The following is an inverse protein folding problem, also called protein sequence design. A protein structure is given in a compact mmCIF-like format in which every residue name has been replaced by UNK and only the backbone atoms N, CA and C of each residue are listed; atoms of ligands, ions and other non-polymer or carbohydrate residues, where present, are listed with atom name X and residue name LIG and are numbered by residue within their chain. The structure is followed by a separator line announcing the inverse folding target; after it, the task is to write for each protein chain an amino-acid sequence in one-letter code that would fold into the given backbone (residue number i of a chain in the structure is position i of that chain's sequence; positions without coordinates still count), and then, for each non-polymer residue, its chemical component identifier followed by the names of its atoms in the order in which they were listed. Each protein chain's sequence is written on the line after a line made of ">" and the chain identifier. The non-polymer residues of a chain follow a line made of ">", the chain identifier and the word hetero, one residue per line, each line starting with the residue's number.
data_IF_697417978733
#
_entry.id   IF_697417978733
#
_cell.length_a   1.000
_cell.length_b   1.000
_cell.length_c   1.000
_cell.angle_alpha   90.00
_cell.angle_beta   90.00
_cell.angle_gamma   90.00
#
_symmetry.space_group_name_H-M   'P 1'
#
loop_
_entity.id
_entity.type
_entity.pdbx_description
1 polymer ?
#
# COMPACT_ATOMS: atom_id res chain seq x y z
N UNK A 1 19.60 -66.91 5.53
CA UNK A 1 21.31 -66.87 4.66
C UNK A 1 21.62 -65.05 4.31
N UNK A 2 22.50 -65.13 4.36
CA UNK A 2 22.98 -63.21 4.25
C UNK A 2 23.20 -63.09 2.65
N UNK A 3 23.74 -61.70 2.56
CA UNK A 3 24.36 -61.20 1.89
C UNK A 3 23.39 -60.04 0.76
N UNK A 4 23.49 -59.03 0.36
CA UNK A 4 24.68 -58.00 0.26
C UNK A 4 24.33 -57.59 -1.23
N UNK A 5 24.53 -55.81 -0.53
CA UNK A 5 24.88 -55.24 -1.97
C UNK A 5 25.09 -54.96 -3.32
N UNK A 6 24.35 -54.06 -4.35
CA UNK A 6 24.66 -53.21 -5.44
C UNK A 6 23.89 -51.98 -6.06
N UNK A 7 24.30 -51.41 -5.65
CA UNK A 7 23.99 -49.63 -6.30
C UNK A 7 25.62 -49.54 -6.72
N UNK A 8 25.56 -49.02 -8.19
CA UNK A 8 25.66 -47.67 -8.64
C UNK A 8 24.64 -46.91 -10.24
N UNK A 9 24.98 -45.84 -10.11
CA UNK A 9 25.06 -44.87 -11.62
C UNK A 9 24.51 -44.85 -12.90
N UNK A 10 23.82 -43.64 -12.96
CA UNK A 10 24.09 -42.47 -13.30
C UNK A 10 23.75 -41.53 -14.01
N UNK A 11 23.88 -40.10 -13.72
CA UNK A 11 22.96 -39.06 -14.45
C UNK A 11 22.55 -38.61 -15.94
N UNK A 12 21.40 -38.27 -16.56
CA UNK A 12 20.77 -37.50 -17.69
C UNK A 12 19.89 -36.10 -17.42
N UNK A 13 20.83 -35.34 -17.53
CA UNK A 13 19.84 -34.52 -17.29
C UNK A 13 20.12 -33.60 -18.88
N UNK A 14 18.43 -33.77 -18.55
CA UNK A 14 18.02 -33.10 -20.10
C UNK A 14 17.77 -31.29 -19.89
N UNK A 15 18.95 -30.89 -20.38
CA UNK A 15 18.92 -29.58 -20.95
C UNK A 15 18.22 -28.69 -21.65
N UNK A 16 17.31 -28.03 -21.85
CA UNK A 16 16.45 -27.19 -22.72
C UNK A 16 17.80 -26.30 -23.20
N UNK A 17 17.55 -26.27 -24.68
CA UNK A 17 18.66 -25.60 -25.88
C UNK A 17 17.86 -24.46 -25.93
N UNK A 18 19.02 -23.37 -26.15
CA UNK A 18 18.18 -21.90 -26.38
C UNK A 18 18.16 -21.63 -27.99
N UNK A 19 17.73 -21.67 -29.12
CA UNK A 19 17.86 -21.63 -30.23
C UNK A 19 18.46 -20.15 -30.75
N UNK A 20 19.77 -19.82 -30.62
CA UNK A 20 20.17 -18.53 -30.81
C UNK A 20 20.29 -18.78 -32.85
N UNK A 21 19.81 -17.91 -33.24
CA UNK A 21 19.96 -17.76 -34.73
C UNK A 21 21.70 -16.60 -34.97
N UNK A 22 22.02 -17.42 -35.92
CA UNK A 22 23.48 -16.63 -36.87
C UNK A 22 23.09 -17.23 -37.89
N UNK A 23 22.57 -15.90 -39.08
CA UNK A 23 23.05 -16.55 -40.73
C UNK A 23 24.53 -16.68 -40.55
N UNK A 24 25.08 -17.86 -41.96
CA UNK A 24 25.67 -17.17 -43.29
C UNK A 24 25.73 -18.64 -44.06
N UNK A 25 25.21 -17.36 -45.38
CA UNK A 25 25.96 -17.62 -47.10
C UNK A 25 26.74 -19.43 -47.10
N UNK A 26 26.10 -20.22 -48.12
CA UNK A 26 26.90 -21.04 -49.02
C UNK A 26 26.21 -22.28 -49.75
N UNK A 27 25.96 -21.38 -51.36
CA UNK A 27 25.13 -22.68 -52.04
C UNK A 27 25.91 -23.29 -52.60
N UNK A 28 24.77 -24.54 -53.20
CA UNK A 28 25.03 -24.55 -54.65
C UNK A 28 23.54 -25.42 -55.44
N UNK A 29 23.68 -25.65 -56.55
CA UNK A 29 22.37 -25.88 -57.51
C UNK A 29 22.21 -27.63 -57.41
N UNK A 30 20.59 -27.53 -57.78
CA UNK A 30 20.42 -28.01 -58.79
C UNK A 30 18.59 -28.79 -59.12
N UNK A 31 18.51 -28.81 -60.39
CA UNK A 31 17.30 -28.13 -61.01
C UNK A 31 16.03 -29.36 -61.25
N UNK A 32 14.69 -28.78 -61.47
CA UNK A 32 13.80 -29.51 -62.17
C UNK A 32 12.67 -30.29 -61.25
N UNK A 33 11.32 -29.91 -61.22
CA UNK A 33 10.77 -30.08 -61.86
C UNK A 33 9.38 -29.37 -61.82
N UNK A 34 8.71 -28.99 -62.80
CA UNK A 34 7.15 -28.42 -63.07
C UNK A 34 5.89 -29.88 -62.89
N UNK A 35 5.30 -29.50 -62.13
CA UNK A 35 3.97 -29.90 -62.68
C UNK A 35 2.90 -29.31 -61.58
N UNK A 36 2.15 -28.98 -62.44
CA UNK A 36 0.51 -28.45 -62.04
C UNK A 36 -0.61 -28.55 -61.01
N UNK A 37 -1.23 -28.00 -60.72
CA UNK A 37 -2.80 -27.71 -60.22
C UNK A 37 -3.54 -28.01 -59.14
N UNK A 38 -4.29 -26.75 -58.66
CA UNK A 38 -5.24 -27.26 -57.40
C UNK A 38 -4.81 -26.80 -56.17
N UNK A 39 -5.29 -25.76 -55.69
CA UNK A 39 -6.83 -25.43 -54.93
C UNK A 39 -6.30 -24.36 -54.72
N UNK A 40 -7.08 -23.12 -55.07
CA UNK A 40 -7.66 -21.76 -54.60
C UNK A 40 -8.00 -21.72 -53.20
N UNK A 41 -7.28 -21.81 -51.58
CA UNK A 41 -8.18 -21.90 -50.70
C UNK A 41 -8.52 -20.23 -50.36
N UNK A 42 -8.49 -19.59 -50.89
CA UNK A 42 -8.89 -17.82 -50.17
C UNK A 42 -9.48 -18.37 -48.92
N UNK A 43 -8.11 -18.74 -47.47
CA UNK A 43 -8.58 -18.46 -46.38
C UNK A 43 -7.95 -17.10 -46.31
N UNK A 44 -8.96 -16.35 -46.15
CA UNK A 44 -9.33 -14.83 -45.17
C UNK A 44 -8.08 -14.60 -44.56
N UNK A 45 -7.05 -14.30 -45.01
CA UNK A 45 -6.15 -13.99 -43.97
C UNK A 45 -6.04 -12.60 -43.50
N UNK A 46 -7.47 -12.21 -42.77
CA UNK A 46 -7.59 -11.95 -41.80
C UNK A 46 -6.71 -11.95 -40.59
N UNK A 47 -5.24 -11.41 -40.61
CA UNK A 47 -4.92 -10.49 -39.57
C UNK A 47 -5.39 -10.25 -38.60
N UNK A 48 -6.64 -10.58 -37.60
CA UNK A 48 -7.16 -9.99 -36.59
C UNK A 48 -5.80 -9.44 -36.32
N UNK A 49 -5.95 -7.56 -36.77
CA UNK A 49 -4.77 -6.71 -35.98
C UNK A 49 -5.15 -6.90 -35.03
N UNK A 50 -4.09 -7.20 -34.07
CA UNK A 50 -4.73 -6.88 -32.54
C UNK A 50 -4.66 -5.49 -32.13
N UNK A 51 -5.73 -5.07 -31.62
CA UNK A 51 -6.17 -3.84 -31.26
C UNK A 51 -4.86 -2.73 -30.93
N UNK A 52 -4.33 -2.21 -31.71
CA UNK A 52 -3.48 -1.16 -31.46
C UNK A 52 -3.20 -0.17 -30.17
N UNK A 53 -2.87 -0.38 -29.33
CA UNK A 53 -2.52 0.43 -27.97
C UNK A 53 -2.36 2.04 -27.91
N UNK A 54 -3.22 2.50 -27.49
CA UNK A 54 -3.12 4.38 -27.31
C UNK A 54 -2.32 4.32 -25.95
N UNK A 55 -0.63 4.67 -26.34
CA UNK A 55 -0.22 4.79 -25.15
C UNK A 55 -1.30 5.91 -24.24
N UNK A 56 -1.17 5.41 -23.06
CA UNK A 56 -1.74 6.07 -21.88
C UNK A 56 -0.54 7.18 -21.59
N UNK A 57 -0.68 8.58 -21.72
CA UNK A 57 0.34 9.45 -21.19
C UNK A 57 0.75 9.16 -19.67
N UNK A 58 1.99 8.81 -19.60
CA UNK A 58 2.06 8.61 -18.24
C UNK A 58 2.49 10.42 -17.41
N UNK A 59 1.51 10.48 -16.82
CA UNK A 59 0.84 11.59 -15.63
C UNK A 59 2.45 11.12 -14.57
N UNK A 60 3.61 12.27 -14.30
CA UNK A 60 3.83 12.34 -12.71
C UNK A 60 3.29 11.76 -11.89
N UNK A 61 4.12 10.79 -11.62
CA UNK A 61 3.24 9.84 -10.00
C UNK A 61 4.14 10.78 -8.76
N UNK A 62 3.96 11.30 -8.15
CA UNK A 62 4.53 11.93 -6.82
C UNK A 62 5.05 10.97 -5.99
N UNK A 63 6.25 11.63 -5.85
CA UNK A 63 7.31 10.76 -4.89
C UNK A 63 6.67 10.54 -3.71
N UNK A 64 6.94 8.74 -3.66
CA UNK A 64 6.53 8.14 -1.99
C UNK A 64 6.37 8.97 -0.88
N UNK A 65 7.65 9.71 -0.79
CA UNK A 65 7.92 10.17 0.51
C UNK A 65 7.33 11.75 0.50
N UNK A 66 7.03 12.55 -0.74
CA UNK A 66 6.16 13.78 -0.89
C UNK A 66 4.95 13.63 -0.36
N UNK A 67 3.74 11.91 -1.27
CA UNK A 67 2.86 12.24 -0.63
C UNK A 67 2.55 12.03 1.10
N UNK A 68 3.62 11.16 1.50
CA UNK A 68 3.39 10.51 2.94
C UNK A 68 3.52 11.92 3.92
N UNK A 69 4.87 13.05 3.60
CA UNK A 69 5.20 14.52 4.31
C UNK A 69 3.46 14.72 3.84
N UNK A 70 3.10 14.86 3.14
CA UNK A 70 1.65 15.77 2.99
C UNK A 70 0.63 15.59 3.86
N UNK A 71 0.69 13.78 3.28
CA UNK A 71 -0.40 12.96 4.57
C UNK A 71 -0.28 13.45 5.77
N UNK A 72 1.07 13.66 6.15
CA UNK A 72 1.29 13.66 7.62
C UNK A 72 1.18 15.17 8.11
N UNK A 73 1.18 16.13 7.31
CA UNK A 73 0.96 17.25 7.45
C UNK A 73 -0.19 17.69 7.87
N UNK A 74 -0.93 17.50 6.54
CA UNK A 74 -2.51 17.42 6.79
C UNK A 74 -3.14 16.76 7.70
N UNK A 75 -2.81 15.60 8.36
CA UNK A 75 -3.39 14.81 9.51
C UNK A 75 -2.95 15.82 10.55
N UNK A 76 -1.77 16.00 11.33
CA UNK A 76 -1.16 17.11 11.97
C UNK A 76 -2.30 18.19 12.15
N UNK A 77 -2.41 18.80 11.26
CA UNK A 77 -3.18 20.33 10.90
C UNK A 77 -4.76 19.67 11.63
N UNK A 78 -5.12 18.60 10.80
CA UNK A 78 -6.80 18.13 10.87
C UNK A 78 -6.75 17.65 12.90
N UNK A 79 -5.90 16.92 12.90
CA UNK A 79 -5.46 17.09 14.55
C UNK A 79 -5.20 17.76 15.60
N UNK A 80 -4.73 18.98 15.41
CA UNK A 80 -4.43 20.23 15.78
C UNK A 80 -6.26 21.45 15.83
N UNK A 81 -6.40 21.33 14.82
CA UNK A 81 -7.95 21.67 14.83
C UNK A 81 -9.43 21.49 15.60
N UNK A 82 -8.95 19.52 15.43
CA UNK A 82 -9.88 19.15 15.83
C UNK A 82 -9.66 19.33 17.60
N UNK A 83 -8.39 19.50 18.21
CA UNK A 83 -7.92 19.30 19.96
C UNK A 83 -8.47 20.84 19.81
N UNK A 84 -7.88 22.23 18.95
CA UNK A 84 -8.24 23.27 19.29
C UNK A 84 -9.63 23.82 19.19
N UNK A 85 -11.01 22.99 18.22
CA UNK A 85 -12.05 22.83 18.57
C UNK A 85 -12.52 22.55 20.01
N UNK A 86 -12.51 21.36 20.29
CA UNK A 86 -12.28 20.68 21.16
C UNK A 86 -12.26 21.18 22.97
N UNK A 87 -10.66 22.12 22.86
CA UNK A 87 -10.57 22.57 23.98
C UNK A 87 -9.60 24.19 23.77
N UNK A 88 -11.25 24.44 22.82
CA UNK A 88 -11.04 26.27 23.09
C UNK A 88 -10.73 27.12 24.10
N UNK A 89 -9.97 27.77 24.08
CA UNK A 89 -10.17 28.79 25.42
C UNK A 89 -10.67 30.43 25.43
N UNK A 90 -11.60 30.69 25.67
CA UNK A 90 -11.48 32.84 26.29
C UNK A 90 -10.35 33.80 26.36
N UNK A 91 -9.16 33.06 25.70
CA UNK A 91 -8.03 33.91 26.21
C UNK A 91 -7.85 35.59 25.86
N UNK A 92 -8.82 35.86 24.57
CA UNK A 92 -9.12 37.45 24.09
C UNK A 92 -9.81 37.74 24.89
N UNK A 93 -11.09 37.46 26.04
CA UNK A 93 -11.46 37.73 26.98
C UNK A 93 -10.21 38.70 28.12
N UNK A 94 -10.63 40.12 28.56
CA UNK A 94 -9.15 40.84 29.35
C UNK A 94 -9.35 40.20 30.95
N UNK A 95 -11.06 39.26 31.21
CA UNK A 95 -10.80 38.39 32.63
C UNK A 95 -11.16 37.17 32.54
N UNK A 96 -10.03 36.46 31.28
CA UNK A 96 -10.48 35.27 31.16
C UNK A 96 -9.49 34.31 32.67
N UNK A 97 -8.36 34.96 32.82
CA UNK A 97 -7.15 34.56 33.45
C UNK A 97 -6.23 33.40 32.50
N UNK A 98 -6.62 33.43 31.04
CA UNK A 98 -6.22 32.36 30.45
C UNK A 98 -5.10 32.92 29.92
N UNK A 99 -3.79 32.41 29.31
CA UNK A 99 -2.90 32.69 28.73
C UNK A 99 -2.74 32.27 27.65
N UNK A 100 -3.18 30.89 26.92
CA UNK A 100 -3.14 30.23 26.43
C UNK A 100 -4.19 29.83 25.48
N UNK A 101 -4.62 29.77 24.17
CA UNK A 101 -5.73 29.69 23.51
C UNK A 101 -6.19 28.23 23.54
N UNK A 102 -5.55 27.34 23.97
CA UNK A 102 -6.07 26.05 23.90
C UNK A 102 -5.72 25.43 25.67
N UNK A 103 -6.73 24.62 26.60
CA UNK A 103 -6.47 24.01 27.58
C UNK A 103 -6.07 23.02 27.49
N UNK A 104 -4.76 22.95 27.93
CA UNK A 104 -3.31 22.07 27.55
C UNK A 104 -3.68 21.25 28.29
N UNK A 105 -4.20 21.59 29.92
CA UNK A 105 -4.32 20.49 30.98
C UNK A 105 -5.19 19.47 31.07
N UNK A 106 -6.30 19.69 30.36
CA UNK A 106 -7.32 18.96 29.80
C UNK A 106 -6.95 18.10 29.12
N UNK A 107 -5.81 17.58 28.22
CA UNK A 107 -5.43 17.44 27.06
C UNK A 107 -4.70 16.10 27.41
N UNK A 108 -4.76 14.46 27.57
CA UNK A 108 -4.04 13.29 27.77
C UNK A 108 -2.51 13.13 27.00
N UNK A 109 -1.89 13.57 27.85
CA UNK A 109 -0.41 13.56 26.49
C UNK A 109 -0.21 12.48 26.27
N UNK A 110 -0.87 11.02 26.41
CA UNK A 110 -0.65 9.67 26.20
C UNK A 110 -1.14 9.56 24.96
N UNK A 111 -2.50 10.01 24.66
CA UNK A 111 -3.20 10.11 23.46
C UNK A 111 -3.05 11.09 22.14
N UNK A 112 -2.17 11.87 22.62
CA UNK A 112 -1.07 12.55 21.91
C UNK A 112 -0.06 12.31 20.98
N UNK A 113 0.59 11.39 22.23
CA UNK A 113 1.35 10.00 22.09
C UNK A 113 1.05 9.49 20.96
N UNK A 114 -0.01 8.48 21.05
CA UNK A 114 -0.44 7.65 20.56
C UNK A 114 -0.91 7.94 18.78
N UNK A 115 -1.32 9.27 18.79
CA UNK A 115 -2.00 9.73 17.49
C UNK A 115 -0.97 9.96 16.69
N UNK A 116 0.12 10.52 17.13
CA UNK A 116 0.97 11.10 16.48
C UNK A 116 2.05 10.19 16.04
N UNK A 117 2.49 9.13 17.08
CA UNK A 117 2.79 7.91 16.54
C UNK A 117 2.36 7.46 15.47
N UNK A 118 0.66 6.85 15.62
CA UNK A 118 -0.17 6.26 14.78
C UNK A 118 -0.29 6.81 13.12
N UNK A 119 0.42 8.16 13.25
CA UNK A 119 -0.20 9.48 11.88
C UNK A 119 1.39 8.93 11.46
N UNK A 120 2.46 9.09 12.33
CA UNK A 120 4.26 9.82 12.23
C UNK A 120 4.59 8.08 11.14
N UNK A 121 4.19 7.02 11.79
CA UNK A 121 4.83 5.89 11.48
C UNK A 121 4.89 5.54 9.69
N UNK A 122 3.82 5.60 9.07
CA UNK A 122 4.22 5.77 7.55
C UNK A 122 5.42 6.61 6.63
N UNK A 123 5.32 8.11 7.33
CA UNK A 123 6.54 8.54 7.11
C UNK A 123 7.70 8.19 7.03
N UNK A 124 7.87 7.91 8.29
CA UNK A 124 8.93 7.00 9.40
C UNK A 124 9.49 5.93 8.38
N UNK A 125 8.47 5.01 8.15
CA UNK A 125 8.83 4.26 7.27
C UNK A 125 9.08 3.98 6.13
N UNK A 126 8.74 5.25 5.27
CA UNK A 126 9.28 5.72 4.11
C UNK A 126 10.44 6.92 4.06
N UNK A 127 10.59 7.86 4.65
CA UNK A 127 11.98 8.11 4.86
C UNK A 127 13.17 7.09 5.15
N UNK A 128 12.76 6.03 6.41
CA UNK A 128 14.16 5.10 6.46
C UNK A 128 14.15 4.16 5.23
N UNK A 129 13.04 3.81 4.25
CA UNK A 129 13.67 3.44 3.19
C UNK A 129 14.20 4.02 2.15
N UNK A 130 14.12 5.38 1.97
CA UNK A 130 14.78 5.97 1.02
C UNK A 130 16.68 6.32 1.68
N UNK A 131 16.67 6.06 3.35
CA UNK A 131 17.73 6.40 3.25
C UNK A 131 18.51 5.17 3.20
N UNK A 132 17.76 3.75 3.61
CA UNK A 132 18.36 2.17 3.74
C UNK A 132 18.78 2.39 1.77
N UNK A 133 17.88 2.64 0.68
CA UNK A 133 18.31 2.70 -0.44
C UNK A 133 19.52 3.90 -0.90
N UNK A 134 19.92 4.56 -0.43
CA UNK A 134 21.15 5.17 -0.59
C UNK A 134 22.18 4.89 -0.21
N UNK A 135 21.93 4.32 1.25
CA UNK A 135 23.35 4.05 2.03
C UNK A 135 23.99 2.23 2.15
N UNK A 136 23.06 1.21 0.99
CA UNK A 136 23.43 -0.30 1.17
C UNK A 136 23.21 -0.44 -0.20
N UNK A 137 24.44 -1.53 -0.54
CA UNK A 137 24.42 -2.49 -1.77
C UNK A 137 23.96 -3.13 -2.26
N UNK A 138 23.38 -3.54 -3.51
CA UNK A 138 22.57 -4.19 -3.76
C UNK A 138 21.76 -5.49 -3.89
N UNK A 139 23.26 -6.21 -3.16
CA UNK A 139 22.92 -7.85 -2.72
C UNK A 139 22.14 -7.84 -1.18
N UNK A 140 22.19 -6.86 -0.68
CA UNK A 140 21.50 -6.92 1.10
C UNK A 140 20.45 -6.25 1.44
N UNK A 141 19.36 -5.40 0.18
CA UNK A 141 18.58 -4.53 -0.02
C UNK A 141 17.20 -5.17 0.54
N UNK A 142 17.23 -6.66 0.41
CA UNK A 142 15.90 -7.09 0.21
C UNK A 142 15.65 -7.85 1.81
N UNK A 143 16.89 -8.18 2.38
CA UNK A 143 17.12 -8.53 4.01
C UNK A 143 17.23 -7.63 4.74
N UNK A 144 17.69 -6.24 4.13
CA UNK A 144 17.85 -5.30 5.68
C UNK A 144 16.55 -4.47 5.24
N UNK A 145 15.32 -4.38 4.43
CA UNK A 145 14.19 -3.57 4.21
C UNK A 145 13.53 -4.66 4.79
N UNK A 146 13.14 -5.98 5.20
CA UNK A 146 12.94 -6.87 5.80
C UNK A 146 12.68 -6.95 7.34
N UNK A 147 13.81 -6.80 7.95
CA UNK A 147 14.85 -6.46 9.11
C UNK A 147 13.88 -4.89 9.52
N UNK A 148 14.41 -3.96 8.84
CA UNK A 148 13.78 -2.75 9.20
C UNK A 148 12.53 -2.40 9.60
N UNK A 149 11.87 -3.24 8.76
CA UNK A 149 10.31 -2.81 8.91
C UNK A 149 9.97 -3.72 10.43
N UNK A 150 10.81 -4.91 10.58
CA UNK A 150 10.16 -5.94 11.92
C UNK A 150 10.89 -4.72 12.97
N UNK A 151 11.54 -4.60 13.19
CA UNK A 151 12.47 -3.84 14.01
C UNK A 151 11.27 -2.50 14.33
N UNK A 152 10.67 -1.58 13.56
CA UNK A 152 9.98 -0.20 13.26
C UNK A 152 8.34 -0.78 13.85
N UNK A 153 8.26 -2.13 13.27
CA UNK A 153 6.65 -2.44 13.86
C UNK A 153 6.91 -2.91 15.64
N UNK A 154 7.93 -3.63 16.19
CA UNK A 154 8.47 -3.92 17.15
C UNK A 154 8.31 -3.07 17.48
N UNK A 155 9.05 -1.24 17.70
CA UNK A 155 9.33 -0.19 17.95
C UNK A 155 7.77 0.67 18.29
N UNK A 156 7.17 0.47 17.27
CA UNK A 156 5.95 1.09 16.76
C UNK A 156 4.66 0.52 17.94
N UNK A 157 4.79 -1.00 17.94
CA UNK A 157 3.64 -1.78 19.35
C UNK A 157 4.52 -1.09 20.35
N UNK A 158 5.27 -1.71 20.86
CA UNK A 158 5.82 -0.73 22.00
C UNK A 158 5.71 0.39 22.82
N UNK A 159 6.02 1.64 21.84
CA UNK A 159 5.12 2.72 22.20
C UNK A 159 3.52 2.77 22.34
N UNK A 160 3.05 2.21 21.36
CA UNK A 160 1.68 2.19 21.64
C UNK A 160 1.33 0.87 22.69
N UNK A 161 1.78 0.30 23.11
CA UNK A 161 1.25 -0.58 24.18
C UNK A 161 1.50 0.12 25.56
N UNK A 162 2.62 0.89 25.84
CA UNK A 162 3.23 1.81 26.79
C UNK A 162 1.89 3.18 26.64
N UNK A 163 1.40 3.54 25.80
CA UNK A 163 0.31 4.70 25.55
C UNK A 163 -0.70 4.16 26.44
N UNK A 164 -1.29 3.23 25.84
CA UNK A 164 -2.62 2.15 26.40
C UNK A 164 -2.48 1.66 27.28
N UNK A 165 -1.13 1.71 28.18
CA UNK A 165 -1.42 0.64 29.54
C UNK A 165 -1.41 1.68 30.34
N UNK A 166 -0.77 3.44 30.32
CA UNK A 166 -0.83 4.52 31.19
C UNK A 166 -2.08 5.40 31.12
N UNK A 167 -2.69 5.11 29.86
CA UNK A 167 -4.25 5.49 29.81
C UNK A 167 -5.45 4.64 30.18
N UNK A 168 -5.05 3.66 30.08
CA UNK A 168 -6.22 2.40 30.50
C UNK A 168 -5.84 2.46 32.38
N UNK A 169 -4.90 3.39 33.16
CA UNK A 169 -5.09 3.69 34.78
C UNK A 169 -5.52 5.00 34.78
N UNK A 170 -5.51 5.91 33.57
CA UNK A 170 -6.05 7.07 33.70
C UNK A 170 -7.72 7.27 33.72
N UNK A 171 -8.18 6.77 32.88
CA UNK A 171 -9.39 6.96 32.43
C UNK A 171 -9.90 5.44 32.18
N UNK A 172 -11.55 5.00 32.04
CA UNK A 172 -12.17 4.00 32.01
C UNK A 172 -11.44 3.15 30.87
N UNK A 173 -11.34 1.62 31.40
CA UNK A 173 -10.86 0.58 30.30
C UNK A 173 -11.63 1.12 28.86
N UNK A 174 -13.26 1.16 29.18
CA UNK A 174 -14.11 1.32 28.29
C UNK A 174 -13.85 2.28 26.95
N UNK A 175 -13.53 3.82 26.92
CA UNK A 175 -12.74 4.45 26.02
C UNK A 175 -11.21 3.77 25.34
N UNK A 176 -10.63 2.88 26.42
CA UNK A 176 -9.49 2.39 25.76
C UNK A 176 -9.59 1.43 24.25
N UNK A 177 -10.82 0.64 25.40
CA UNK A 177 -11.39 -0.28 23.99
C UNK A 177 -12.43 0.20 22.63
N UNK A 178 -12.79 1.44 22.77
CA UNK A 178 -13.20 2.00 21.63
C UNK A 178 -11.85 2.97 21.06
N UNK A 179 -10.90 3.15 21.57
CA UNK A 179 -9.97 3.57 20.91
C UNK A 179 -8.84 2.55 19.75
N UNK A 180 -8.71 1.21 21.11
CA UNK A 180 -8.03 0.23 19.93
C UNK A 180 -9.22 -0.32 18.84
N UNK A 181 -10.71 -0.59 19.09
CA UNK A 181 -11.58 -1.69 18.75
C UNK A 181 -11.14 -1.76 16.61
N UNK A 182 -11.17 -0.29 16.26
CA UNK A 182 -11.24 0.68 14.85
C UNK A 182 -9.91 0.35 14.73
N UNK A 183 -8.76 0.81 15.29
CA UNK A 183 -7.29 0.67 15.19
C UNK A 183 -6.83 -0.86 14.97
N UNK A 184 -7.40 -2.22 16.01
CA UNK A 184 -6.91 -3.79 15.51
C UNK A 184 -7.94 -3.71 14.20
N UNK A 185 -9.74 -3.59 14.26
CA UNK A 185 -10.45 -3.76 13.38
C UNK A 185 -9.37 -3.35 12.06
N UNK A 186 -9.35 -2.54 11.78
CA UNK A 186 -8.43 -1.93 10.79
C UNK A 186 -7.42 -3.02 10.09
N UNK A 187 -6.43 -2.96 11.12
CA UNK A 187 -5.11 -4.19 11.11
C UNK A 187 -6.18 -5.57 10.78
N UNK A 188 -7.28 -6.36 11.41
CA UNK A 188 -7.40 -7.61 11.13
C UNK A 188 -8.23 -7.93 9.57
N UNK A 189 -8.88 -6.41 9.46
CA UNK A 189 -9.73 -6.23 8.35
C UNK A 189 -8.88 -6.20 7.37
N UNK A 190 -8.30 -4.90 7.41
CA UNK A 190 -6.98 -5.38 5.89
C UNK A 190 -6.02 -6.45 5.42
N UNK A 191 -6.08 -7.56 6.42
CA UNK A 191 -4.85 -8.16 6.17
C UNK A 191 -4.65 -9.56 6.81
N UNK A 192 -5.78 -9.68 7.67
CA UNK A 192 -5.87 -11.24 8.06
C UNK A 192 -4.73 -10.94 9.12
N UNK A 193 -4.41 -13.07 9.01
CA UNK A 193 -3.40 -13.29 9.74
C UNK A 193 -1.60 -12.46 9.02
N UNK A 194 -1.56 -12.10 8.20
CA UNK A 194 -0.62 -11.41 7.37
C UNK A 194 0.21 -10.26 7.75
N UNK A 195 1.28 -10.37 8.59
CA UNK A 195 2.35 -9.01 8.79
C UNK A 195 3.32 -8.41 7.66
N UNK A 196 2.67 -8.42 6.68
CA UNK A 196 3.35 -8.00 5.54
C UNK A 196 2.62 -6.32 5.33
N UNK A 197 1.88 -5.55 5.83
CA UNK A 197 1.32 -4.56 5.61
C UNK A 197 1.28 -3.50 6.36
N UNK A 198 1.59 -3.25 7.33
CA UNK A 198 1.28 -2.55 8.80
C UNK A 198 1.78 -1.13 8.42
N UNK A 199 2.85 -1.05 7.47
CA UNK A 199 3.43 0.00 7.48
C UNK A 199 3.19 0.30 5.49
N UNK A 200 2.57 -0.63 4.99
CA UNK A 200 2.65 -0.61 3.68
C UNK A 200 1.17 -1.16 2.86
N UNK A 201 0.00 0.25 2.70
CA UNK A 201 -0.73 0.33 2.12
C UNK A 201 -0.84 0.76 0.94
N UNK A 202 0.28 1.49 0.32
CA UNK A 202 0.73 1.36 -1.02
C UNK A 202 1.52 0.80 -1.96
N UNK A 203 2.20 -0.13 -1.32
CA UNK A 203 3.02 -1.03 -2.49
C UNK A 203 2.25 -2.46 -2.01
N UNK A 204 1.72 -2.61 -3.68
CA UNK A 204 1.55 -4.35 -3.83
C UNK A 204 2.62 -5.27 -2.72
N UNK A 205 2.44 -6.60 -2.25
CA UNK A 205 3.16 -7.46 -1.91
C UNK A 205 4.30 -7.62 -2.35
N UNK A 206 5.38 -7.22 -1.94
CA UNK A 206 6.44 -7.13 -2.33
C UNK A 206 7.37 -7.99 -2.05
N UNK A 207 6.64 -9.51 -1.42
CA UNK A 207 7.38 -10.41 -1.41
C UNK A 207 6.58 -11.66 -1.99
N UNK A 208 6.22 -11.43 -3.36
CA UNK A 208 6.22 -12.65 -4.42
C UNK A 208 7.35 -12.42 -5.32
N UNK A 209 8.34 -13.64 -4.89
CA UNK A 209 9.32 -14.15 -5.89
C UNK A 209 9.37 -13.41 -7.20
N UNK A 210 10.73 -13.80 -8.22
CA UNK A 210 10.66 -13.54 -9.20
C UNK A 210 11.06 -12.05 -9.87
N UNK A 211 12.45 -11.80 -10.57
CA UNK A 211 12.43 -10.80 -11.26
C UNK A 211 12.56 -9.38 -11.53
N UNK A 212 13.81 -8.90 -11.58
CA UNK A 212 13.94 -7.71 -11.66
C UNK A 212 13.54 -6.97 -13.21
N UNK A 213 12.51 -8.03 -13.82
CA UNK A 213 12.23 -7.59 -15.36
C UNK A 213 10.77 -7.54 -14.66
N UNK A 214 10.45 -8.02 -14.02
CA UNK A 214 8.73 -8.12 -13.71
C UNK A 214 8.15 -6.89 -12.77
N UNK A 215 9.38 -6.53 -12.55
CA UNK A 215 8.88 -5.10 -10.79
C UNK A 215 8.21 -4.50 -11.95
N UNK A 216 8.58 -3.93 -12.89
CA UNK A 216 7.97 -2.83 -14.35
C UNK A 216 6.46 -3.32 -14.77
N UNK A 217 5.83 -4.63 -14.28
CA UNK A 217 4.81 -5.43 -14.96
C UNK A 217 3.74 -5.38 -14.13
N UNK A 218 3.87 -5.30 -13.15
CA UNK A 218 3.18 -5.31 -12.13
C UNK A 218 2.70 -3.84 -11.34
N UNK A 219 3.27 -2.96 -11.78
CA UNK A 219 2.68 -1.54 -11.62
C UNK A 219 2.11 -1.00 -12.70
N UNK A 220 1.93 -1.41 -13.51
CA UNK A 220 1.08 -1.14 -14.56
C UNK A 220 -0.10 -2.19 -15.29
N UNK A 221 -1.49 -2.34 -15.32
CA UNK A 221 -2.25 -3.73 -15.97
C UNK A 221 -1.84 -3.75 -17.34
N UNK A 222 -0.69 -4.49 -17.89
CA UNK A 222 -0.65 -5.15 -19.07
C UNK A 222 -1.73 -5.56 -19.85
N UNK A 223 -2.44 -4.87 -20.08
CA UNK A 223 -3.49 -5.58 -21.26
C UNK A 223 -2.88 -5.95 -22.10
N UNK A 224 -2.71 -7.20 -22.24
CA UNK A 224 -2.51 -8.43 -23.58
C UNK A 224 -3.72 -8.48 -24.28
N UNK A 225 -3.50 -7.50 -25.12
CA UNK A 225 -4.39 -7.56 -26.11
C UNK A 225 -4.80 -8.73 -27.51
N UNK A 226 -5.54 -9.73 -26.34
CA UNK A 226 -5.64 -11.13 -27.14
C UNK A 226 -6.86 -11.28 -27.35
N UNK A 227 -7.32 -12.06 -28.67
CA UNK A 227 -8.25 -12.63 -29.24
C UNK A 227 -9.20 -13.73 -28.96
N UNK A 228 -8.46 -14.32 -27.97
CA UNK A 228 -9.20 -15.23 -27.03
C UNK A 228 -9.57 -15.33 -26.11
N UNK A 229 -11.51 -15.72 -26.35
CA UNK A 229 -12.32 -15.04 -25.09
C UNK A 229 -11.97 -15.72 -23.23
N UNK A 230 -11.57 -16.85 -23.41
CA UNK A 230 -11.29 -17.02 -22.27
C UNK A 230 -9.53 -16.36 -21.45
N UNK A 231 -8.75 -15.51 -22.27
CA UNK A 231 -7.60 -15.26 -21.53
C UNK A 231 -8.57 -13.53 -21.49
N UNK A 232 -9.44 -13.17 -22.26
CA UNK A 232 -9.95 -11.87 -21.95
C UNK A 232 -10.98 -12.01 -20.46
N UNK A 233 -11.12 -12.86 -20.43
CA UNK A 233 -12.03 -13.63 -19.48
C UNK A 233 -11.43 -13.09 -17.71
N UNK A 234 -9.95 -13.71 -17.93
CA UNK A 234 -9.06 -13.80 -17.44
C UNK A 234 -8.33 -12.61 -17.12
N UNK A 235 -8.31 -12.01 -17.41
CA UNK A 235 -7.53 -10.65 -17.89
C UNK A 235 -8.78 -9.46 -17.04
N UNK A 236 -9.83 -9.63 -17.20
CA UNK A 236 -11.13 -8.78 -16.47
C UNK A 236 -11.04 -9.41 -15.21
N UNK A 237 -11.30 -10.29 -14.75
CA UNK A 237 -11.26 -10.82 -13.53
C UNK A 237 -9.42 -10.20 -12.58
N UNK A 238 -8.68 -10.81 -13.47
CA UNK A 238 -7.40 -9.68 -12.70
C UNK A 238 -7.64 -8.52 -12.42
N UNK A 239 -7.94 -7.80 -13.28
CA UNK A 239 -8.47 -6.37 -13.46
C UNK A 239 -9.14 -5.74 -12.09
N UNK A 240 -10.47 -6.41 -11.97
CA UNK A 240 -11.31 -6.42 -10.87
C UNK A 240 -10.87 -6.73 -10.07
N UNK A 241 -10.35 -7.58 -9.26
CA UNK A 241 -9.24 -8.17 -8.11
C UNK A 241 -8.09 -7.12 -7.92
N UNK A 242 -7.47 -6.68 -8.63
CA UNK A 242 -6.40 -5.49 -8.34
C UNK A 242 -7.16 -4.14 -8.31
N UNK A 243 -8.41 -3.69 -8.78
CA UNK A 243 -9.11 -2.54 -8.33
C UNK A 243 -9.89 -2.62 -7.31
N UNK A 244 -10.59 -4.11 -7.21
CA UNK A 244 -11.43 -4.32 -5.56
C UNK A 244 -10.26 -3.90 -4.39
N UNK A 245 -9.22 -4.46 -4.34
CA UNK A 245 -7.87 -4.32 -3.52
C UNK A 245 -7.58 -3.34 -3.33
N UNK A 246 -7.33 -1.95 -4.65
CA UNK A 246 -6.90 -0.86 -4.51
C UNK A 246 -8.22 -0.15 -3.68
N UNK A 247 -9.17 -0.22 -4.27
CA UNK A 247 -10.29 0.51 -3.82
C UNK A 247 -10.24 0.15 -1.75
N UNK A 248 -10.45 -0.93 -1.27
CA UNK A 248 -10.25 -1.68 -0.14
C UNK A 248 -9.06 -0.98 0.84
N UNK A 249 -7.95 -0.83 0.20
CA UNK A 249 -6.92 -0.42 0.70
C UNK A 249 -6.92 1.16 0.57
N UNK A 250 -7.87 1.73 -0.17
CA UNK A 250 -7.88 3.47 0.05
C UNK A 250 -8.57 3.38 1.06
N UNK A 251 -9.77 2.79 1.00
CA UNK A 251 -11.22 2.97 2.13
C UNK A 251 -10.24 2.86 3.44
N UNK A 252 -9.83 1.90 3.82
CA UNK A 252 -9.15 1.17 5.25
C UNK A 252 -8.47 2.35 5.51
N UNK A 253 -7.50 2.65 4.80
CA UNK A 253 -6.57 3.66 5.10
C UNK A 253 -6.88 5.17 5.33
N UNK A 254 -8.09 5.60 4.57
CA UNK A 254 -8.73 6.53 5.19
C UNK A 254 -9.04 6.74 6.42
N UNK A 255 -9.93 5.85 6.61
CA UNK A 255 -11.09 5.64 7.32
C UNK A 255 -10.03 5.14 8.69
N UNK A 256 -9.32 4.91 8.46
CA UNK A 256 -8.20 4.64 9.85
C UNK A 256 -7.67 6.06 10.43
N UNK A 257 -6.92 6.86 9.22
CA UNK A 257 -6.70 8.11 9.75
C UNK A 257 -7.29 8.80 10.13
N UNK A 258 -8.93 8.80 9.32
CA UNK A 258 -10.29 9.53 10.06
C UNK A 258 -10.44 9.46 11.09
N UNK A 259 -10.32 8.25 11.59
CA UNK A 259 -10.58 7.68 13.03
C UNK A 259 -9.58 7.98 14.02
N UNK A 260 -8.07 7.96 13.98
CA UNK A 260 -7.20 8.43 14.99
C UNK A 260 -7.24 9.71 14.90
N UNK A 261 -7.41 11.16 14.02
CA UNK A 261 -7.33 12.10 13.84
C UNK A 261 -8.38 12.83 14.34
N UNK A 262 -9.59 12.62 14.16
CA UNK A 262 -10.95 13.47 14.62
C UNK A 262 -11.59 12.46 15.49
N UNK A 263 -11.82 11.24 15.29
CA UNK A 263 -12.71 10.97 16.69
C UNK A 263 -12.29 10.37 17.98
N UNK A 264 -10.94 10.09 17.92
CA UNK A 264 -9.81 9.49 18.95
C UNK A 264 -9.97 11.02 19.70
N UNK A 265 -9.67 12.21 19.47
CA UNK A 265 -9.71 13.33 20.11
C UNK A 265 -10.94 13.46 20.73
N UNK A 266 -12.15 12.93 19.94
CA UNK A 266 -13.55 13.50 20.67
C UNK A 266 -13.93 12.42 22.29
N UNK A 267 -13.50 11.40 22.07
CA UNK A 267 -13.58 9.84 23.02
C UNK A 267 -13.59 10.36 24.48
N UNK A 268 -11.70 10.82 24.61
CA UNK A 268 -11.43 11.27 25.55
C UNK A 268 -12.03 12.92 26.32
N UNK A 269 -12.86 13.52 25.40
CA UNK A 269 -13.27 14.71 25.55
C UNK A 269 -13.87 14.31 27.56
N UNK A 270 -13.55 15.64 28.43
CA UNK A 270 -14.54 15.50 29.59
C UNK A 270 -15.69 15.81 29.42
N UNK A 271 -16.55 15.06 30.62
CA UNK A 271 -18.05 14.83 30.17
C UNK A 271 -19.00 16.70 30.60
N UNK A 272 -18.01 17.72 31.05
CA UNK A 272 -18.24 18.56 31.60
C UNK A 272 -17.61 19.80 30.46
N UNK A 273 -17.40 19.24 29.43
CA UNK A 273 -16.82 20.19 27.82
C UNK A 273 -17.88 20.32 27.19
N UNK A 274 -18.47 21.59 27.30
CA UNK A 274 -19.26 22.03 25.83
C UNK A 274 -18.78 21.90 24.79
N UNK A 275 -18.84 21.15 23.51
CA UNK A 275 -18.84 21.54 22.37
C UNK A 275 -19.38 21.30 21.61
N UNK A 276 -19.25 21.81 20.08
CA UNK A 276 -20.13 21.75 18.41
C UNK A 276 -20.43 20.40 17.84
N UNK A 277 -21.16 19.61 18.47
CA UNK A 277 -21.17 18.31 17.57
C UNK A 277 -21.34 18.44 16.21
N UNK A 278 -22.38 19.52 15.87
CA UNK A 278 -22.22 19.93 14.19
C UNK A 278 -20.88 20.17 13.67
N UNK A 279 -20.00 20.90 14.26
CA UNK A 279 -18.63 21.05 13.35
C UNK A 279 -17.53 19.57 13.50
N UNK A 280 -18.02 19.11 14.81
CA UNK A 280 -16.81 17.67 14.70
C UNK A 280 -17.29 16.96 14.02
N UNK A 281 -19.16 16.66 13.37
CA UNK A 281 -19.42 15.91 12.62
C UNK A 281 -19.11 16.24 11.16
N UNK A 282 -18.83 17.78 10.69
CA UNK A 282 -18.21 17.98 9.61
C UNK A 282 -16.98 18.07 9.14
N UNK A 283 -16.14 17.86 10.60
CA UNK A 283 -14.54 17.83 10.11
C UNK A 283 -14.24 16.87 10.09
N UNK A 284 -14.80 15.72 10.66
CA UNK A 284 -14.67 13.96 10.50
C UNK A 284 -15.23 13.95 9.43
N UNK A 285 -16.10 14.30 8.54
CA UNK A 285 -16.45 13.96 7.11
C UNK A 285 -15.76 14.59 5.55
N UNK A 286 -15.09 15.52 6.35
CA UNK A 286 -14.61 16.27 5.50
C UNK A 286 -13.30 15.53 5.46
N UNK A 287 -12.46 16.21 6.58
CA UNK A 287 -11.50 15.20 6.62
C UNK A 287 -11.42 14.09 6.22
N UNK A 288 -12.19 12.71 6.18
CA UNK A 288 -12.50 11.69 5.54
C UNK A 288 -12.47 11.36 3.89
N UNK A 289 -13.46 12.57 3.09
CA UNK A 289 -13.86 12.08 1.77
C UNK A 289 -12.22 13.13 1.51
N UNK A 290 -11.35 13.53 1.93
CA UNK A 290 -10.19 14.39 1.54
C UNK A 290 -9.27 13.67 1.72
N UNK A 291 -9.54 12.44 2.62
CA UNK A 291 -8.06 11.61 2.59
C UNK A 291 -8.76 10.44 1.58
N UNK A 292 -9.51 10.17 1.78
CA UNK A 292 -10.21 9.50 0.79
C UNK A 292 -9.85 9.22 -0.96
N UNK A 293 -10.01 10.60 -1.42
CA UNK A 293 -9.73 11.03 -2.99
C UNK A 293 -7.91 11.55 -2.93
N UNK A 294 -7.32 11.38 -1.89
CA UNK A 294 -5.96 12.11 -1.95
C UNK A 294 -5.36 10.12 -1.90
N UNK A 295 -5.78 9.30 -1.27
CA UNK A 295 -5.55 7.78 -1.90
C UNK A 295 -5.73 7.32 -2.86
N UNK A 296 -6.82 8.07 -3.76
CA UNK A 296 -7.51 7.32 -4.79
C UNK A 296 -6.49 7.79 -5.71
N UNK A 297 -6.39 9.55 -5.61
CA UNK A 297 -5.64 9.54 -6.66
C UNK A 297 -4.01 8.99 -6.35
N UNK A 298 -3.44 8.80 -5.31
CA UNK A 298 -2.39 7.96 -5.64
C UNK A 298 -2.27 6.66 -6.11
N UNK A 299 -3.37 6.22 -5.49
CA UNK A 299 -3.81 4.54 -5.99
C UNK A 299 -4.28 4.15 -7.81
N UNK A 300 -4.79 5.39 -8.38
CA UNK A 300 -5.10 5.24 -9.52
C UNK A 300 -4.57 6.68 -10.54
N UNK A 301 -2.88 5.88 -10.94
CA UNK A 301 -1.66 7.49 -11.54
C UNK A 301 -2.66 7.03 -12.47
N UNK A 302 -3.39 8.10 -13.63
CA UNK A 302 -3.98 8.50 -15.13
C UNK A 302 -3.11 8.29 -16.04
#
# INVERSE_FOLDING_TARGET
>A
MPGARRNPGRNGAGRMQLNSSNGLSGGHNSSQSLNDDKKSNDSSNGRLLAPKHVPIPAVPVDDQLTFEALSLGISLLATGLQLLNLYRSVWWLPQSYNEYSMNFYLIDPYLLVFIFTMVSRRFVYALLRRFVDAVSPARWLPTIQRTMRIILLIIVMIILLWCLYYMSEKHSSMKVFYLCYPSISVYFLMFGVSIGPFFDISTAPLYVREDRKTKFLLDKPLHNCSLNAPAIRAEVSSLRSDFNRRLKRALFASSGSAYVCAIAPVIFVPQHLHFNFSWIAKHIVFFWVGRVIAHFAQAYPV
#
